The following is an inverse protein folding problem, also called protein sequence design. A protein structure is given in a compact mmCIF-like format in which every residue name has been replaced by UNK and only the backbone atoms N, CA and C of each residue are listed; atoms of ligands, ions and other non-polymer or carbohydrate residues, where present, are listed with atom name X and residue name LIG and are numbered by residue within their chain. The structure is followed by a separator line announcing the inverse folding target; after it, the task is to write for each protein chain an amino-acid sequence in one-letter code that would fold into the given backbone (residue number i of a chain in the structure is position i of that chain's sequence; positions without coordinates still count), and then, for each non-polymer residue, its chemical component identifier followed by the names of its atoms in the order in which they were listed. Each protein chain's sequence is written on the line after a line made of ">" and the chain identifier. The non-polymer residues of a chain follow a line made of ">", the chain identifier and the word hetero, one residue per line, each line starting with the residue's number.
data_IF_349579719572
#
_entry.id   IF_349579719572
#
_cell.length_a   1.000
_cell.length_b   1.000
_cell.length_c   1.000
_cell.angle_alpha   90.00
_cell.angle_beta   90.00
_cell.angle_gamma   90.00
#
_symmetry.space_group_name_H-M   'P 1'
#
loop_
_entity.id
_entity.type
_entity.pdbx_description
1 polymer ?
#
# COMPACT_ATOMS: atom_id res chain seq x y z
N UNK A 1 7.73 34.88 -11.06
CA UNK A 1 6.47 35.39 -10.29
C UNK A 1 6.81 34.15 -8.85
N UNK A 2 7.20 35.02 -7.56
CA UNK A 2 7.33 34.07 -6.30
C UNK A 2 6.02 33.87 -5.52
N UNK A 3 5.42 32.61 -5.39
CA UNK A 3 4.35 32.72 -4.41
C UNK A 3 5.27 32.56 -2.72
N UNK A 4 4.14 33.29 -2.32
CA UNK A 4 4.20 33.37 -0.64
C UNK A 4 3.30 32.56 -0.43
N UNK A 5 3.51 31.37 0.29
CA UNK A 5 2.62 30.44 1.25
C UNK A 5 1.97 31.77 2.76
N UNK A 6 0.41 31.72 2.19
CA UNK A 6 -0.07 32.57 3.12
C UNK A 6 -1.30 31.85 4.72
N UNK A 7 -1.40 30.38 4.24
CA UNK A 7 -2.02 29.82 4.96
C UNK A 7 -1.82 28.24 4.46
N UNK A 8 -1.92 27.33 5.36
CA UNK A 8 -2.18 25.53 5.33
C UNK A 8 -3.41 25.35 6.01
N UNK A 9 -4.27 24.48 5.27
CA UNK A 9 -5.30 23.27 6.17
C UNK A 9 -5.32 22.56 5.55
N UNK A 10 -6.01 21.18 6.32
CA UNK A 10 -6.47 20.26 5.96
C UNK A 10 -8.08 19.63 5.76
N UNK A 11 -8.59 18.99 4.45
CA UNK A 11 -9.52 18.38 4.55
C UNK A 11 -9.91 17.38 5.66
N UNK A 12 -11.46 17.78 5.62
CA UNK A 12 -12.00 16.77 6.36
C UNK A 12 -12.74 15.51 6.10
N UNK A 13 -12.89 14.53 6.15
CA UNK A 13 -13.46 13.30 5.52
C UNK A 13 -14.82 13.58 4.42
N UNK A 14 -15.23 14.73 4.77
CA UNK A 14 -16.52 15.36 3.73
C UNK A 14 -15.71 16.14 3.10
N UNK A 15 -14.62 16.54 2.79
CA UNK A 15 -14.05 17.58 1.75
C UNK A 15 -13.92 19.22 2.29
N UNK A 16 -14.44 19.16 3.34
CA UNK A 16 -14.47 20.77 3.95
C UNK A 16 -12.93 20.75 4.87
N UNK A 17 -13.06 22.56 4.43
CA UNK A 17 -11.79 23.00 4.95
C UNK A 17 -11.81 24.38 5.75
N UNK A 18 -11.04 25.04 6.71
CA UNK A 18 -11.18 26.22 7.12
C UNK A 18 -9.84 26.72 7.11
N UNK A 19 -9.76 28.17 7.05
CA UNK A 19 -8.37 28.68 7.04
C UNK A 19 -9.08 29.59 8.35
N UNK A 20 -8.17 29.56 9.88
CA UNK A 20 -8.21 30.77 10.96
C UNK A 20 -8.18 32.01 10.64
N UNK A 21 -7.61 32.59 9.42
CA UNK A 21 -7.13 33.58 8.64
C UNK A 21 -7.85 34.29 7.50
N UNK A 22 -8.42 35.26 7.73
CA UNK A 22 -9.49 36.17 6.55
C UNK A 22 -7.93 36.85 5.55
N UNK A 23 -9.19 36.60 4.13
CA UNK A 23 -8.15 37.16 2.73
C UNK A 23 -8.86 38.48 2.48
N UNK A 24 -7.92 39.20 2.24
CA UNK A 24 -8.92 40.56 1.74
C UNK A 24 -9.00 40.59 0.28
N UNK A 25 -7.54 40.02 -0.08
CA UNK A 25 -7.42 39.81 -1.76
C UNK A 25 -7.83 38.08 -2.12
N UNK A 26 -8.20 37.87 -3.36
CA UNK A 26 -8.11 36.89 -4.57
C UNK A 26 -7.08 35.65 -4.32
N UNK A 27 -7.19 34.12 -3.19
CA UNK A 27 -5.42 34.27 -3.40
C UNK A 27 -5.57 33.05 -4.06
N UNK A 28 -4.08 32.15 -4.35
CA UNK A 28 -3.91 30.65 -5.23
C UNK A 28 -4.59 29.62 -4.54
N UNK A 29 -5.18 29.23 -4.76
CA UNK A 29 -5.57 27.78 -3.78
C UNK A 29 -4.41 26.76 -4.79
N UNK A 30 -3.70 25.58 -3.96
CA UNK A 30 -3.11 24.99 -4.00
C UNK A 30 -3.98 23.54 -3.49
N UNK A 31 -4.07 22.45 -4.10
CA UNK A 31 -4.16 21.34 -3.75
C UNK A 31 -2.34 20.74 -3.52
N UNK A 32 -2.10 19.98 -1.59
CA UNK A 32 -1.13 19.68 -1.07
C UNK A 32 -1.54 17.85 -1.61
N UNK A 33 -1.05 16.86 -1.60
CA UNK A 33 -1.17 15.63 -1.30
C UNK A 33 0.06 15.00 0.23
N UNK A 34 -0.42 15.93 1.20
CA UNK A 34 0.45 15.30 1.90
C UNK A 34 -0.50 15.41 3.47
N UNK A 35 -0.95 14.11 3.77
CA UNK A 35 -2.39 13.76 4.57
C UNK A 35 -1.89 14.03 6.10
N UNK A 36 -2.83 13.85 7.41
CA UNK A 36 -2.51 14.43 8.67
C UNK A 36 -1.12 13.28 9.28
N UNK A 37 -1.28 12.15 8.70
CA UNK A 37 -0.41 10.76 8.80
C UNK A 37 1.06 11.49 8.53
N UNK A 38 1.25 12.03 7.32
CA UNK A 38 1.99 12.52 6.84
C UNK A 38 2.35 11.77 5.14
N UNK A 39 1.20 10.91 5.06
CA UNK A 39 1.51 10.09 3.60
C UNK A 39 1.74 11.25 2.49
N UNK A 40 2.51 10.97 1.68
CA UNK A 40 2.68 12.36 0.61
C UNK A 40 2.92 11.80 -0.51
N UNK A 41 2.21 12.01 -1.70
CA UNK A 41 2.52 11.65 -3.12
C UNK A 41 3.13 12.28 -3.94
N UNK A 42 3.74 12.02 -4.42
CA UNK A 42 5.36 12.86 -5.72
C UNK A 42 6.16 12.91 -4.96
N UNK A 43 7.33 13.67 -6.17
CA UNK A 43 8.72 14.04 -5.60
C UNK A 43 8.25 14.78 -4.46
N UNK A 44 8.68 14.44 -3.33
CA UNK A 44 9.15 15.46 -1.97
C UNK A 44 10.87 15.87 -2.40
N UNK A 45 10.67 17.04 -2.88
CA UNK A 45 12.28 17.61 -3.03
C UNK A 45 11.99 19.06 -2.10
N UNK A 46 13.22 18.99 -1.55
CA UNK A 46 13.63 20.65 -0.66
C UNK A 46 12.73 21.76 -1.53
N UNK A 47 12.50 22.00 -2.50
CA UNK A 47 12.43 23.07 -3.31
C UNK A 47 10.92 22.38 -3.85
N UNK A 48 10.60 21.09 -3.78
CA UNK A 48 9.39 20.87 -4.96
C UNK A 48 8.40 20.17 -3.90
N UNK A 49 7.52 20.66 -3.02
CA UNK A 49 6.59 20.02 -2.23
C UNK A 49 5.92 18.47 -2.84
N UNK A 50 5.42 17.76 -1.75
CA UNK A 50 5.18 16.65 -2.40
C UNK A 50 3.51 16.86 -3.00
N UNK A 51 3.52 16.69 -4.78
CA UNK A 51 2.37 16.95 -5.28
C UNK A 51 1.65 17.65 -5.23
N UNK A 52 1.72 19.04 -5.66
CA UNK A 52 1.07 20.32 -5.76
C UNK A 52 0.41 19.98 -6.58
N UNK A 53 -1.07 20.50 -6.50
CA UNK A 53 -1.88 20.88 -7.75
C UNK A 53 -2.45 22.28 -7.84
N UNK A 54 -1.85 22.91 -8.45
CA UNK A 54 -2.31 24.42 -8.80
C UNK A 54 -3.71 24.23 -9.14
N UNK A 55 -4.70 24.79 -8.56
CA UNK A 55 -6.24 24.94 -8.98
C UNK A 55 -6.17 26.45 -9.62
N UNK A 56 -5.72 27.52 -9.02
CA UNK A 56 -5.93 28.75 -9.36
C UNK A 56 -6.14 29.71 -8.52
N UNK A 57 -6.81 30.86 -9.04
CA UNK A 57 -7.24 31.95 -7.89
C UNK A 57 -8.57 31.82 -7.99
N UNK A 58 -9.10 32.16 -6.52
CA UNK A 58 -10.61 32.09 -6.14
C UNK A 58 -10.91 32.79 -5.06
N UNK A 59 -12.18 32.99 -4.85
CA UNK A 59 -12.41 33.60 -3.55
C UNK A 59 -11.92 33.68 -2.07
N UNK A 60 -12.21 35.05 -1.92
CA UNK A 60 -11.22 35.30 -0.12
C UNK A 60 -11.89 34.40 0.83
N UNK A 61 -13.15 33.87 0.63
CA UNK A 61 -14.32 33.10 1.87
C UNK A 61 -14.11 31.76 1.30
N UNK A 62 -13.57 31.07 0.17
CA UNK A 62 -13.12 29.76 -0.13
C UNK A 62 -13.31 29.47 -1.71
N UNK A 63 -13.66 28.18 -1.96
CA UNK A 63 -13.82 27.37 -3.22
C UNK A 63 -14.22 26.11 -2.89
N UNK A 64 -15.26 25.94 -3.79
CA UNK A 64 -15.65 24.64 -4.30
C UNK A 64 -15.04 24.01 -5.27
N UNK A 65 -14.70 22.77 -4.79
CA UNK A 65 -13.83 22.14 -6.25
C UNK A 65 -14.42 20.28 -6.24
N UNK A 66 -15.21 20.44 -7.40
CA UNK A 66 -15.16 18.66 -7.54
C UNK A 66 -14.19 18.56 -8.49
N UNK A 67 -13.77 17.36 -7.92
CA UNK A 67 -12.68 16.24 -8.55
C UNK A 67 -12.99 15.49 -9.11
N UNK A 68 -13.17 15.21 -10.82
CA UNK A 68 -13.35 13.79 -10.91
C UNK A 68 -12.88 13.16 -12.07
N UNK A 69 -13.11 12.12 -12.97
CA UNK A 69 -11.73 11.56 -13.85
C UNK A 69 -11.78 12.17 -14.85
N UNK A 70 -12.97 13.03 -15.05
CA UNK A 70 -13.46 13.11 -16.43
C UNK A 70 -12.51 14.93 -17.03
N UNK A 71 -12.55 15.42 -15.68
CA UNK A 71 -11.85 17.05 -15.69
C UNK A 71 -10.35 16.58 -15.43
N UNK A 72 -10.15 16.21 -14.52
CA UNK A 72 -8.47 15.85 -14.16
C UNK A 72 -8.18 14.67 -13.66
N UNK A 73 -7.78 13.53 -14.74
CA UNK A 73 -7.58 12.29 -14.26
C UNK A 73 -6.78 12.29 -13.46
N UNK A 74 -5.45 13.40 -13.53
CA UNK A 74 -4.39 12.80 -13.13
C UNK A 74 -4.30 13.82 -11.26
N UNK A 75 -5.20 14.46 -11.34
CA UNK A 75 -5.45 14.62 -9.95
C UNK A 75 -6.80 13.91 -9.24
N UNK A 76 -7.30 13.43 -9.82
CA UNK A 76 -8.37 11.84 -9.39
C UNK A 76 -7.68 11.12 -8.96
N UNK A 77 -6.60 10.50 -9.64
CA UNK A 77 -5.12 9.45 -9.47
C UNK A 77 -5.24 9.73 -8.06
N UNK A 78 -4.45 10.84 -7.85
CA UNK A 78 -3.83 11.31 -6.41
C UNK A 78 -4.68 11.79 -5.20
N UNK A 79 -6.04 11.62 -5.30
CA UNK A 79 -7.07 11.31 -4.72
C UNK A 79 -7.28 10.21 -4.56
N UNK A 80 -7.27 9.21 -5.22
CA UNK A 80 -7.70 7.58 -4.77
C UNK A 80 -6.57 6.93 -4.23
N UNK A 81 -5.30 7.29 -4.58
CA UNK A 81 -4.35 6.64 -3.35
C UNK A 81 -4.14 7.16 -2.39
N UNK A 82 -4.55 8.59 -2.39
CA UNK A 82 -4.30 9.38 -0.85
C UNK A 82 -5.31 8.75 -0.13
N UNK A 83 -6.73 8.45 -0.29
CA UNK A 83 -7.80 7.95 0.05
C UNK A 83 -7.79 6.25 0.72
N UNK A 84 -7.26 5.94 -0.62
CA UNK A 84 -7.07 4.32 -0.22
C UNK A 84 -5.29 3.98 0.88
N UNK A 85 -4.91 5.22 1.06
CA UNK A 85 -3.17 4.60 2.00
C UNK A 85 -3.96 5.34 3.35
N UNK A 86 -5.08 6.37 3.54
CA UNK A 86 -5.81 6.81 4.41
C UNK A 86 -6.64 6.11 5.16
N UNK A 87 -7.33 5.39 4.12
CA UNK A 87 -8.33 4.69 4.47
C UNK A 87 -7.90 3.25 4.96
N UNK A 88 -6.96 2.90 4.64
CA UNK A 88 -5.99 1.63 5.27
C UNK A 88 -5.63 1.85 6.56
N UNK A 89 -4.99 2.99 6.57
CA UNK A 89 -4.48 3.72 7.96
C UNK A 89 -5.27 3.56 9.25
N UNK A 90 -6.87 4.13 8.96
CA UNK A 90 -8.02 4.14 9.63
C UNK A 90 -8.43 2.97 10.12
N UNK A 91 -7.97 2.00 8.92
CA UNK A 91 -8.86 0.34 9.24
C UNK A 91 -7.86 -0.36 10.44
N UNK A 92 -6.08 0.10 10.32
CA UNK A 92 -5.60 -0.81 11.37
C UNK A 92 -6.06 0.42 12.49
N UNK A 93 -6.09 1.43 13.34
CA UNK A 93 -6.23 1.84 13.78
C UNK A 93 -7.38 1.22 14.85
N UNK A 94 -8.76 1.09 13.77
CA UNK A 94 -9.86 0.27 14.35
C UNK A 94 -9.73 -1.22 14.64
N UNK A 95 -8.96 -2.05 14.14
CA UNK A 95 -9.22 -3.35 14.45
C UNK A 95 -7.55 -3.85 14.86
N UNK A 96 -6.52 -2.68 15.44
CA UNK A 96 -5.37 -3.37 16.41
C UNK A 96 -4.41 -3.86 15.26
N UNK A 97 -4.49 -3.57 13.94
CA UNK A 97 -3.77 -4.52 12.87
C UNK A 97 -2.42 -3.36 13.07
N UNK A 98 -1.12 -3.91 12.77
CA UNK A 98 0.14 -3.24 13.08
C UNK A 98 -0.11 -2.28 12.02
N UNK A 99 0.39 -1.25 12.62
CA UNK A 99 0.26 0.40 11.25
C UNK A 99 1.34 0.23 10.80
N UNK A 100 1.09 0.83 9.12
CA UNK A 100 2.13 1.00 8.37
C UNK A 100 3.29 2.00 9.08
N UNK A 101 3.80 1.96 8.60
CA UNK A 101 5.13 3.54 8.62
C UNK A 101 5.00 4.59 8.71
N UNK A 102 5.38 5.74 9.44
CA UNK A 102 4.41 6.78 8.59
C UNK A 102 5.57 8.04 8.03
N UNK A 103 4.94 8.47 7.09
CA UNK A 103 5.69 9.51 6.28
C UNK A 103 5.43 8.76 4.96
N UNK A 104 5.25 7.46 4.61
CA UNK A 104 5.08 7.17 3.45
C UNK A 104 5.25 8.06 2.13
N UNK A 105 6.26 7.82 1.27
CA UNK A 105 6.07 8.48 -0.20
C UNK A 105 5.29 7.50 -1.16
N UNK A 106 4.64 7.81 -2.14
CA UNK A 106 4.10 7.07 -3.36
C UNK A 106 4.46 7.89 -4.70
N UNK A 107 4.60 7.41 -5.16
CA UNK A 107 4.90 7.62 -6.94
C UNK A 107 3.92 7.03 -7.60
N UNK A 108 3.03 7.53 -8.40
CA UNK A 108 2.25 7.08 -9.34
C UNK A 108 2.70 6.93 -10.93
N UNK A 109 3.41 6.09 -11.16
CA UNK A 109 3.82 5.83 -12.58
C UNK A 109 3.19 5.52 -13.98
N UNK A 110 2.38 6.35 -14.63
CA UNK A 110 2.16 5.91 -15.97
C UNK A 110 2.49 5.85 -16.87
N UNK A 111 3.88 5.10 -16.72
CA UNK A 111 4.68 4.36 -17.65
C UNK A 111 5.03 2.98 -17.46
N UNK A 112 4.58 2.56 -15.77
CA UNK A 112 4.50 1.30 -15.21
C UNK A 112 2.87 0.48 -15.35
N UNK A 113 2.69 -0.55 -15.83
CA UNK A 113 1.80 -1.37 -15.48
C UNK A 113 1.76 -1.32 -13.99
N UNK A 114 0.39 -1.78 -13.36
CA UNK A 114 -0.25 -2.59 -12.29
C UNK A 114 0.61 -3.54 -11.39
N UNK A 115 1.12 -4.49 -12.67
CA UNK A 115 2.07 -5.74 -11.77
C UNK A 115 3.06 -5.18 -11.76
N UNK A 116 3.42 -3.76 -11.97
CA UNK A 116 5.28 -3.82 -11.16
C UNK A 116 5.31 -2.28 -10.21
N UNK A 117 4.23 -2.63 -9.57
CA UNK A 117 3.79 -1.69 -8.54
C UNK A 117 4.62 -2.58 -7.29
N UNK A 118 5.12 -1.53 -6.23
CA UNK A 118 5.89 -2.50 -5.42
C UNK A 118 6.06 -1.23 -4.09
N UNK A 119 6.16 -2.16 -3.14
CA UNK A 119 6.65 -1.41 -1.29
C UNK A 119 8.38 -1.47 -1.63
N UNK A 120 9.08 -0.30 -1.27
CA UNK A 120 10.31 -0.49 -0.98
C UNK A 120 11.02 0.12 -0.07
N UNK A 121 9.85 0.93 0.98
CA UNK A 121 10.40 1.61 2.36
C UNK A 121 11.70 2.39 2.31
N UNK A 122 11.92 3.36 1.99
CA UNK A 122 12.92 4.30 2.27
C UNK A 122 14.26 3.67 1.39
N UNK A 123 13.85 3.30 0.45
CA UNK A 123 14.83 2.49 -0.18
C UNK A 123 15.67 1.00 0.30
N UNK A 124 15.16 0.66 1.60
CA UNK A 124 15.64 -0.63 2.59
C UNK A 124 16.31 -1.91 1.28
N UNK A 125 15.48 -1.87 0.69
CA UNK A 125 15.43 -3.19 -0.10
C UNK A 125 16.57 -2.57 -1.63
N UNK A 126 17.29 -1.31 -1.54
CA UNK A 126 18.44 -0.97 -2.81
C UNK A 126 19.37 -1.82 -1.94
N UNK A 127 20.08 -1.95 -1.13
CA UNK A 127 21.35 -2.59 -0.28
C UNK A 127 21.16 -3.65 -0.74
N UNK A 128 20.35 -4.16 -0.89
CA UNK A 128 20.42 -6.14 -1.63
C UNK A 128 20.87 -5.55 -3.13
N UNK A 129 21.86 -6.55 -3.08
CA UNK A 129 22.99 -6.74 -4.01
C UNK A 129 22.13 -6.47 -5.28
N UNK A 130 21.01 -7.81 -5.65
CA UNK A 130 20.06 -8.08 -6.50
C UNK A 130 19.35 -7.07 -7.19
N UNK A 131 19.08 -6.12 -6.38
CA UNK A 131 18.63 -5.04 -6.66
C UNK A 131 18.84 -3.95 -6.94
N UNK A 132 19.95 -3.76 -6.90
CA UNK A 132 21.25 -2.63 -7.13
C UNK A 132 21.49 -3.07 -8.53
N UNK A 133 22.11 -4.39 -9.10
CA UNK A 133 22.33 -4.86 -9.92
C UNK A 133 21.39 -5.32 -11.40
N UNK A 134 19.62 -5.05 -10.98
CA UNK A 134 18.87 -5.02 -11.33
C UNK A 134 18.13 -4.08 -12.30
N UNK A 135 17.96 -2.94 -11.05
CA UNK A 135 18.25 -1.33 -11.33
C UNK A 135 19.00 -0.78 -11.82
N UNK A 136 19.99 -1.57 -12.00
CA UNK A 136 21.34 -0.81 -12.84
C UNK A 136 21.59 0.51 -12.47
N UNK A 137 21.53 1.53 -13.91
CA UNK A 137 22.28 2.90 -13.39
C UNK A 137 21.21 3.63 -13.59
N UNK A 138 20.14 3.11 -12.95
CA UNK A 138 19.24 3.86 -12.07
C UNK A 138 19.33 3.70 -10.95
N UNK A 139 19.79 2.78 -10.02
CA UNK A 139 20.09 2.82 -8.53
C UNK A 139 20.34 4.19 -7.83
N UNK A 140 21.32 4.86 -8.15
CA UNK A 140 21.52 6.45 -7.64
C UNK A 140 20.39 6.81 -8.07
N UNK A 141 19.29 7.02 -8.98
CA UNK A 141 18.19 7.67 -8.87
C UNK A 141 17.23 7.50 -7.86
N UNK A 142 16.94 6.54 -8.17
CA UNK A 142 16.16 5.63 -6.98
C UNK A 142 16.34 5.67 -5.76
N UNK A 143 17.76 6.07 -5.15
CA UNK A 143 18.33 6.10 -3.90
C UNK A 143 17.77 7.45 -3.36
N UNK A 144 17.96 8.56 -4.54
CA UNK A 144 18.09 9.76 -4.21
C UNK A 144 16.30 10.30 -4.26
N UNK A 145 15.80 9.65 -4.92
CA UNK A 145 14.08 9.76 -4.70
C UNK A 145 13.40 9.08 -4.14
N UNK A 146 14.20 8.11 -3.77
CA UNK A 146 13.33 6.56 -2.43
C UNK A 146 12.16 6.39 -2.25
N UNK A 147 11.14 6.20 -3.31
CA UNK A 147 9.94 6.33 -3.18
C UNK A 147 9.41 5.27 -1.89
N UNK A 148 8.87 5.01 -1.23
CA UNK A 148 8.11 4.28 -0.54
C UNK A 148 7.62 2.85 -0.93
N UNK A 149 6.63 3.41 -1.78
CA UNK A 149 5.43 2.49 -2.70
C UNK A 149 5.44 3.40 -3.82
N UNK A 150 5.86 2.50 -5.05
CA UNK A 150 5.68 2.92 -6.28
C UNK A 150 4.51 2.44 -6.87
N UNK A 151 3.27 2.77 -7.81
CA UNK A 151 2.42 2.17 -8.48
C UNK A 151 2.24 2.58 -9.30
N UNK A 152 2.33 1.24 -10.07
CA UNK A 152 1.85 1.60 -11.67
C UNK A 152 0.30 1.45 -12.07
N UNK A 153 0.28 2.44 -13.59
CA UNK A 153 -1.05 2.68 -13.44
C UNK A 153 -1.58 2.93 -15.21
N UNK A 154 -0.23 2.28 -16.05
CA UNK A 154 -0.56 2.73 -17.31
C UNK A 154 -1.96 2.26 -17.81
N UNK A 155 -2.22 1.10 -17.49
CA UNK A 155 -3.41 0.51 -18.04
C UNK A 155 -4.92 0.60 -17.65
N UNK A 156 -4.94 1.41 -16.37
CA UNK A 156 -5.86 1.25 -15.17
C UNK A 156 -6.03 2.61 -15.50
N UNK A 157 -6.29 3.44 -17.41
CA UNK A 157 -7.28 4.55 -17.24
C UNK A 157 -8.45 4.15 -17.11
N UNK A 158 -8.94 5.00 -16.12
CA UNK A 158 -10.83 4.64 -15.85
C UNK A 158 -10.90 3.64 -14.59
N UNK A 159 -10.10 2.62 -14.31
CA UNK A 159 -10.90 1.46 -13.62
C UNK A 159 -9.86 2.33 -11.98
N UNK A 160 -10.38 2.90 -11.49
CA UNK A 160 -10.02 3.53 -10.24
C UNK A 160 -9.98 2.62 -8.73
N UNK A 161 -10.90 1.65 -9.16
CA UNK A 161 -11.29 0.59 -7.86
C UNK A 161 -10.12 -0.34 -8.56
N UNK A 162 -9.18 -0.73 -9.13
CA UNK A 162 -8.46 -1.37 -9.35
C UNK A 162 -7.07 -0.33 -8.81
N UNK A 163 -7.33 0.67 -8.83
CA UNK A 163 -5.66 1.62 -8.11
C UNK A 163 -6.15 1.83 -7.10
N UNK A 164 -7.47 2.10 -5.84
CA UNK A 164 -7.50 1.62 -4.83
C UNK A 164 -7.11 0.55 -4.33
N UNK A 165 -7.62 -0.93 -4.84
CA UNK A 165 -6.98 -1.83 -4.05
C UNK A 165 -5.44 -2.59 -4.29
N UNK A 166 -4.44 -1.95 -5.36
CA UNK A 166 -3.41 -2.11 -5.34
C UNK A 166 -2.77 -1.02 -4.44
N UNK A 167 -3.77 0.00 -4.28
CA UNK A 167 -2.81 1.06 -2.91
C UNK A 167 -2.45 -0.15 -1.73
N UNK A 168 -4.37 -0.27 -1.34
CA UNK A 168 -4.01 -1.13 -0.12
C UNK A 168 -3.33 -2.54 -0.20
N UNK A 169 -3.53 -3.43 -0.85
CA UNK A 169 -2.34 -4.12 -1.15
C UNK A 169 -1.27 -3.60 -1.04
N UNK A 170 -0.34 -2.47 -1.47
CA UNK A 170 1.01 -1.92 -0.95
C UNK A 170 1.19 -1.59 0.50
N UNK A 171 -0.03 -0.66 1.23
CA UNK A 171 -0.26 -0.54 2.51
C UNK A 171 -0.21 -1.62 3.27
N UNK A 172 -0.98 -2.49 2.63
CA UNK A 172 -0.62 -4.25 3.68
C UNK A 172 0.58 -4.52 3.77
N UNK A 173 1.81 -4.41 2.79
CA UNK A 173 3.07 -4.59 2.84
C UNK A 173 3.70 -4.12 3.89
N UNK A 174 3.36 -2.89 3.95
CA UNK A 174 4.21 -1.91 4.85
C UNK A 174 3.55 -1.95 6.23
N UNK A 175 2.48 -2.67 6.59
CA UNK A 175 2.05 -2.91 7.75
C UNK A 175 3.15 -4.21 8.20
N UNK A 176 3.05 -4.94 7.21
CA UNK A 176 3.68 -6.27 7.66
C UNK A 176 5.36 -5.75 7.71
N UNK A 177 5.77 -5.01 6.75
CA UNK A 177 7.28 -4.96 6.99
C UNK A 177 7.45 -4.12 7.87
N UNK A 178 6.64 -3.04 8.27
CA UNK A 178 6.91 -2.49 9.94
C UNK A 178 7.04 -3.08 11.06
N UNK A 179 6.05 -4.57 11.29
CA UNK A 179 6.37 -6.19 11.93
C UNK A 179 7.16 -6.26 11.95
N UNK A 180 7.89 -7.10 10.85
CA UNK A 180 9.04 -8.12 10.25
C UNK A 180 10.25 -7.40 10.39
N UNK A 181 10.27 -6.11 9.97
CA UNK A 181 11.15 -5.50 9.92
C UNK A 181 12.62 -5.80 8.10
N UNK A 182 13.06 -5.12 8.19
CA UNK A 182 14.28 -5.15 6.93
C UNK A 182 14.55 -6.85 6.94
N UNK A 183 15.40 -7.47 7.14
CA UNK A 183 15.93 -8.99 6.81
C UNK A 183 14.88 -9.59 6.63
N UNK A 184 13.67 -9.37 7.41
CA UNK A 184 12.57 -10.19 6.13
C UNK A 184 12.30 -9.92 4.85
N UNK A 185 12.57 -8.70 4.67
CA UNK A 185 11.75 -7.83 3.23
C UNK A 185 13.10 -8.58 2.42
N UNK A 186 14.17 -8.59 2.91
CA UNK A 186 15.36 -9.02 1.85
C UNK A 186 15.22 -10.01 1.39
N UNK A 187 14.90 -10.84 2.35
CA UNK A 187 14.68 -12.74 1.87
C UNK A 187 13.48 -12.78 0.40
N UNK A 188 12.18 -11.75 1.24
CA UNK A 188 10.76 -11.79 0.06
C UNK A 188 11.25 -11.30 -1.28
N UNK A 189 12.42 -10.31 -1.29
CA UNK A 189 12.72 -8.76 -2.36
C UNK A 189 13.27 -10.16 -3.08
N UNK A 190 13.82 -11.04 -2.86
CA UNK A 190 15.22 -11.76 -3.11
C UNK A 190 14.26 -12.56 -4.02
N UNK A 191 13.16 -13.35 -3.08
CA UNK A 191 12.75 -15.06 -4.32
C UNK A 191 12.14 -13.69 -5.12
N UNK A 192 11.07 -12.83 -5.08
CA UNK A 192 10.55 -12.26 -5.79
C UNK A 192 11.30 -11.65 -7.29
N UNK A 193 12.95 -11.37 -7.05
CA UNK A 193 13.99 -10.91 -8.27
C UNK A 193 14.24 -12.30 -8.88
N UNK A 194 15.02 -13.05 -8.10
CA UNK A 194 15.20 -14.77 -8.58
C UNK A 194 14.55 -15.21 -9.53
N UNK A 195 12.68 -15.29 -8.53
CA UNK A 195 12.03 -15.85 -9.59
C UNK A 195 11.51 -14.92 -10.88
N UNK A 196 11.62 -13.92 -11.50
CA UNK A 196 11.10 -12.88 -12.13
C UNK A 196 12.50 -13.28 -12.92
N UNK A 197 13.70 -13.20 -12.74
CA UNK A 197 14.66 -13.85 -13.62
C UNK A 197 14.75 -14.43 -14.23
N UNK A 198 14.35 -15.45 -13.57
CA UNK A 198 14.35 -17.25 -13.97
C UNK A 198 12.87 -17.78 -14.72
N UNK A 199 11.98 -16.84 -14.15
CA UNK A 199 10.50 -17.43 -14.63
C UNK A 199 10.00 -16.71 -15.95
N UNK A 200 10.53 -15.07 -15.45
CA UNK A 200 9.41 -13.97 -16.23
C UNK A 200 8.25 -13.02 -15.20
N UNK A 201 8.03 -14.38 -13.99
CA UNK A 201 7.18 -14.09 -12.84
C UNK A 201 7.75 -13.86 -11.61
N UNK A 202 6.96 -12.88 -11.06
CA UNK A 202 7.70 -12.20 -9.82
C UNK A 202 7.05 -13.06 -8.62
N UNK A 203 6.14 -13.80 -8.79
CA UNK A 203 5.83 -15.35 -7.38
C UNK A 203 6.06 -16.63 -8.55
N UNK A 204 6.56 -17.01 -9.29
CA UNK A 204 7.59 -17.79 -9.92
C UNK A 204 6.58 -19.38 -9.18
N UNK A 205 7.03 -20.38 -9.22
CA UNK A 205 6.26 -21.29 -8.32
C UNK A 205 5.97 -21.66 -6.90
N UNK A 206 6.57 -20.87 -6.40
CA UNK A 206 6.85 -21.42 -5.12
C UNK A 206 7.45 -22.19 -4.39
N UNK A 207 8.25 -22.68 -5.01
CA UNK A 207 10.04 -23.27 -4.86
C UNK A 207 10.82 -22.70 -5.36
N UNK A 208 11.86 -23.14 -4.19
CA UNK A 208 13.23 -22.40 -4.17
C UNK A 208 13.24 -21.47 -2.59
N UNK A 209 14.58 -21.19 -2.59
CA UNK A 209 14.76 -20.57 -1.35
C UNK A 209 13.63 -19.16 -0.95
N UNK A 210 13.48 -19.09 -0.24
CA UNK A 210 12.87 -17.69 0.76
C UNK A 210 11.59 -17.79 -0.08
N UNK A 211 10.95 -18.90 -0.77
CA UNK A 211 9.49 -19.29 -1.20
C UNK A 211 8.38 -18.81 -0.42
N UNK A 212 8.51 -19.32 1.06
CA UNK A 212 7.75 -19.03 2.24
C UNK A 212 7.28 -17.45 2.41
N UNK A 213 8.84 -16.79 2.58
CA UNK A 213 8.86 -15.61 2.73
C UNK A 213 7.88 -14.10 1.79
N UNK A 214 7.73 -14.80 0.63
CA UNK A 214 6.98 -14.31 -0.41
C UNK A 214 5.15 -14.93 0.24
N UNK A 215 5.27 -16.03 0.36
CA UNK A 215 4.36 -16.68 0.48
C UNK A 215 3.10 -16.05 1.52
N UNK A 216 3.72 -15.28 2.52
CA UNK A 216 3.46 -15.19 3.86
C UNK A 216 2.88 -13.78 3.62
N UNK A 217 4.12 -12.84 3.00
CA UNK A 217 3.57 -11.43 2.33
C UNK A 217 2.32 -11.32 1.80
N UNK A 218 2.52 -12.12 0.20
CA UNK A 218 1.59 -11.97 -0.22
C UNK A 218 0.57 -12.88 -0.18
N UNK A 219 0.09 -13.31 0.92
CA UNK A 219 -1.28 -14.02 1.34
C UNK A 219 -2.08 -12.76 2.23
N UNK A 220 -1.22 -11.84 3.09
CA UNK A 220 -1.53 -10.45 4.13
C UNK A 220 -2.05 -9.41 3.09
N UNK A 221 -0.96 -9.28 2.34
CA UNK A 221 -1.31 -8.37 1.40
C UNK A 221 -2.64 -8.61 0.33
N UNK A 222 -2.62 -9.41 -0.29
CA UNK A 222 -4.40 -10.14 -1.24
C UNK A 222 -5.56 -10.05 0.03
N UNK A 223 -4.98 -10.64 1.06
CA UNK A 223 -5.72 -10.79 2.31
C UNK A 223 -6.95 -8.94 2.23
N UNK A 224 -5.75 -8.61 2.66
CA UNK A 224 -6.38 -7.36 2.78
C UNK A 224 -6.75 -6.23 1.84
N UNK A 225 -6.13 -6.43 0.82
CA UNK A 225 -6.90 -5.80 -0.61
C UNK A 225 -8.29 -6.32 -0.86
N UNK A 226 -8.70 -7.78 -0.96
CA UNK A 226 -9.73 -7.96 -0.92
C UNK A 226 -10.88 -7.90 0.26
N UNK A 227 -10.47 -7.85 1.26
CA UNK A 227 -11.02 -7.02 2.54
C UNK A 227 -11.93 -5.90 2.80
N UNK A 228 -10.60 -5.04 2.22
CA UNK A 228 -10.65 -3.77 2.13
C UNK A 228 -12.12 -2.94 0.69
N UNK A 229 -11.36 -3.75 -0.58
CA UNK A 229 -12.19 -3.85 -1.65
C UNK A 229 -13.78 -4.33 -1.48
N UNK A 230 -13.96 -5.62 -0.71
CA UNK A 230 -15.34 -5.90 -0.33
C UNK A 230 -16.09 -4.98 0.33
N UNK A 231 -15.30 -4.05 1.48
CA UNK A 231 -15.82 -3.13 2.26
C UNK A 231 -16.70 -1.75 1.61
N UNK A 232 -15.65 -1.69 0.53
CA UNK A 232 -15.90 -0.31 0.34
C UNK A 232 -16.95 -0.34 -0.86
N UNK A 233 -16.60 -1.73 -1.86
CA UNK A 233 -17.74 -1.52 -3.23
C UNK A 233 -18.55 -2.79 -3.29
N UNK A 234 -18.65 -3.45 -1.22
CA UNK A 234 -19.69 -4.39 -1.69
C UNK A 234 -19.37 -5.72 -2.50
N UNK A 235 -18.60 -6.29 -3.14
CA UNK A 235 -18.27 -7.24 -3.49
C UNK A 235 -16.53 -7.79 -3.47
N UNK A 236 -16.47 -9.14 -3.46
CA UNK A 236 -14.71 -9.61 -3.26
C UNK A 236 -14.36 -10.01 -4.29
N UNK A 237 -13.56 -9.38 -5.22
CA UNK A 237 -13.10 -9.72 -6.50
C UNK A 237 -12.22 -10.82 -6.55
N UNK A 238 -11.91 -11.66 -5.54
CA UNK A 238 -11.06 -12.24 -4.92
C UNK A 238 -9.62 -12.54 -6.04
N UNK A 239 -9.16 -11.34 -5.71
CA UNK A 239 -7.51 -10.64 -6.51
C UNK A 239 -6.40 -11.60 -5.68
N UNK A 240 -5.80 -12.72 -6.50
CA UNK A 240 -4.72 -13.59 -6.09
C UNK A 240 -5.30 -14.63 -6.03
N UNK A 241 -6.58 -15.75 -5.99
CA UNK A 241 -7.35 -16.19 -6.26
C UNK A 241 -6.36 -17.76 -6.52
N UNK A 242 -5.73 -17.31 -7.78
CA UNK A 242 -5.33 -18.29 -8.99
C UNK A 242 -3.74 -18.34 -8.43
N UNK A 243 -3.33 -17.69 -7.74
CA UNK A 243 -1.69 -17.91 -7.28
C UNK A 243 -1.51 -18.87 -6.00
N UNK A 244 -0.17 -19.44 -6.07
CA UNK A 244 -0.11 -20.45 -5.61
C UNK A 244 0.25 -20.78 -3.75
N UNK A 245 0.33 -19.38 -3.44
CA UNK A 245 -0.79 -19.03 -1.93
C UNK A 245 -1.91 -18.89 -1.55
N UNK A 246 -2.03 -18.82 -0.93
CA UNK A 246 -3.31 -18.84 -0.71
C UNK A 246 -3.83 -18.09 0.43
N UNK A 247 -4.47 -16.85 -0.20
CA UNK A 247 -4.92 -15.38 1.03
C UNK A 247 -6.39 -15.96 1.50
N UNK A 248 -7.14 -16.84 0.51
CA UNK A 248 -8.37 -17.43 1.08
C UNK A 248 -7.88 -18.12 2.43
N UNK A 249 -7.23 -18.64 3.02
CA UNK A 249 -7.19 -19.04 4.32
C UNK A 249 -7.33 -18.04 5.44
N UNK A 250 -6.67 -16.71 5.22
CA UNK A 250 -6.59 -15.44 6.26
C UNK A 250 -8.40 -15.26 6.50
N UNK A 251 -8.78 -15.05 5.16
CA UNK A 251 -10.50 -14.53 4.62
C UNK A 251 -11.29 -15.71 5.67
N UNK A 252 -10.81 -16.91 5.37
CA UNK A 252 -12.02 -18.17 6.35
C UNK A 252 -11.46 -17.99 7.36
N UNK A 253 -10.27 -17.64 8.25
CA UNK A 253 -9.49 -17.31 9.81
C UNK A 253 -10.75 -16.93 10.32
N UNK A 254 -10.60 -14.96 9.22
CA UNK A 254 -11.41 -13.89 9.95
C UNK A 254 -12.60 -14.41 10.22
N UNK A 255 -13.41 -15.09 8.92
CA UNK A 255 -15.14 -14.82 9.08
C UNK A 255 -15.42 -16.12 9.89
N UNK A 256 -14.34 -17.31 10.41
CA UNK A 256 -14.51 -17.58 11.83
C UNK A 256 -14.21 -17.29 12.94
N UNK A 257 -13.84 -16.04 13.26
CA UNK A 257 -13.75 -15.19 14.44
C UNK A 257 -12.63 -15.23 14.78
N UNK A 258 -11.77 -15.45 14.10
CA UNK A 258 -9.77 -14.67 14.37
C UNK A 258 -9.79 -13.72 13.62
N UNK A 259 -9.47 -12.65 14.83
CA UNK A 259 -9.82 -11.19 14.06
C UNK A 259 -8.01 -11.19 13.34
N UNK A 260 -8.37 -9.83 12.27
CA UNK A 260 -7.49 -9.21 12.06
C UNK A 260 -5.56 -8.55 12.39
N UNK A 261 -6.68 -8.53 13.70
CA UNK A 261 -4.81 -8.53 14.39
C UNK A 261 -4.26 -9.31 14.97
N UNK A 262 -4.73 -10.47 15.32
CA UNK A 262 -4.58 -11.84 15.55
C UNK A 262 -3.51 -12.63 14.57
N UNK A 263 -4.63 -12.48 13.40
CA UNK A 263 -3.90 -13.19 12.24
C UNK A 263 -2.36 -12.56 11.86
N UNK A 264 -2.27 -11.21 11.52
CA UNK A 264 -0.97 -10.69 11.86
C UNK A 264 0.08 -10.63 12.82
N UNK A 265 -0.59 -10.70 13.59
CA UNK A 265 0.56 -11.57 14.79
C UNK A 265 1.02 -12.60 14.99
N UNK A 266 0.48 -13.59 14.40
CA UNK A 266 0.73 -14.55 14.18
C UNK A 266 1.82 -14.65 12.90
N UNK A 267 1.79 -13.67 12.11
CA UNK A 267 2.77 -13.27 10.76
C UNK A 267 4.03 -12.95 11.17
N UNK A 268 4.69 -13.01 12.40
CA UNK A 268 5.81 -12.82 13.15
C UNK A 268 7.17 -12.45 11.92
N UNK A 269 8.50 -12.31 12.60
CA UNK A 269 9.88 -12.23 11.85
C UNK A 269 10.21 -13.50 11.62
N UNK A 270 9.53 -14.58 12.50
CA UNK A 270 10.11 -16.26 12.39
C UNK A 270 8.84 -16.89 11.52
N UNK A 271 8.04 -16.06 11.32
CA UNK A 271 7.00 -17.10 10.63
C UNK A 271 7.13 -16.66 8.96
N UNK A 272 7.83 -17.69 8.39
CA UNK A 272 8.60 -17.59 6.90
C UNK A 272 8.12 -18.32 6.01
N UNK A 273 6.92 -19.62 6.48
CA UNK A 273 6.32 -20.25 5.43
C UNK A 273 4.97 -20.54 6.29
N UNK A 274 4.07 -20.75 5.59
CA UNK A 274 2.95 -21.68 5.60
C UNK A 274 2.27 -22.70 7.06
N UNK A 275 3.55 -23.74 6.78
CA UNK A 275 3.36 -24.60 8.09
C UNK A 275 3.91 -23.91 9.19
N UNK A 276 4.74 -23.01 9.16
CA UNK A 276 5.32 -22.25 10.62
C UNK A 276 3.82 -21.45 11.15
N UNK A 277 3.47 -20.78 9.60
CA UNK A 277 1.74 -19.84 10.06
C UNK A 277 1.01 -20.52 10.86
N UNK A 278 0.19 -22.10 10.35
CA UNK A 278 -0.17 -23.04 11.10
C UNK A 278 -0.03 -22.88 12.53
N UNK A 279 1.64 -23.16 12.67
CA UNK A 279 1.95 -23.76 14.40
C UNK A 279 1.56 -22.53 15.08
N UNK A 280 2.00 -21.40 14.79
CA UNK A 280 1.53 -20.27 15.54
C UNK A 280 0.31 -19.80 15.61
N UNK A 281 -0.55 -20.21 15.00
CA UNK A 281 -2.13 -19.76 14.99
C UNK A 281 -2.95 -20.57 15.81
N UNK A 282 -2.01 -21.97 15.68
CA UNK A 282 -2.90 -23.22 16.97
C UNK A 282 -2.00 -22.78 18.57
N UNK A 283 -1.47 -22.44 18.35
CA UNK A 283 -0.62 -22.13 19.22
C UNK A 283 -0.87 -21.07 20.16
N UNK A 284 -1.48 -19.87 19.48
CA UNK A 284 -1.91 -18.25 20.26
C UNK A 284 -3.19 -18.34 19.83
N UNK A 285 -4.34 -19.22 19.24
CA UNK A 285 -5.43 -19.66 19.05
C UNK A 285 -5.94 -21.24 19.25
N UNK A 286 -5.61 -21.78 20.29
CA UNK A 286 -5.71 -22.91 21.05
C UNK A 286 -7.75 -22.96 20.97
N UNK A 287 -8.44 -21.73 21.00
CA UNK A 287 -9.91 -22.34 20.93
C UNK A 287 -10.43 -22.08 19.80
N UNK A 288 -9.17 -22.20 18.80
CA UNK A 288 -10.30 -22.60 17.45
C UNK A 288 -9.18 -23.44 16.15
N UNK A 289 -8.35 -24.27 17.41
CA UNK A 289 -7.75 -25.14 16.41
C UNK A 289 -8.95 -26.10 15.52
N UNK A 290 -9.61 -26.49 16.18
CA UNK A 290 -10.42 -27.30 14.83
C UNK A 290 -11.06 -26.37 13.57
N UNK A 291 -11.07 -25.29 13.41
CA UNK A 291 -11.44 -24.10 12.68
C UNK A 291 -10.35 -24.26 11.64
N UNK A 292 -8.97 -23.78 12.50
CA UNK A 292 -7.27 -23.76 11.77
C UNK A 292 -7.00 -24.98 11.16
N UNK A 293 -7.39 -25.92 11.42
CA UNK A 293 -7.15 -27.52 10.90
C UNK A 293 -7.73 -27.55 9.72
N UNK A 294 -9.51 -27.31 9.81
CA UNK A 294 -10.65 -27.37 8.78
C UNK A 294 -9.79 -26.57 7.64
N UNK A 295 -9.85 -25.10 7.56
CA UNK A 295 -9.17 -24.36 6.98
C UNK A 295 -7.74 -24.81 6.23
N UNK A 296 -6.84 -24.88 7.27
CA UNK A 296 -5.59 -25.27 6.01
C UNK A 296 -5.81 -26.74 5.76
N UNK A 297 -6.29 -27.50 6.10
CA UNK A 297 -6.54 -28.73 5.28
C UNK A 297 -7.32 -28.94 3.76
N UNK A 298 -8.32 -27.73 3.80
CA UNK A 298 -9.26 -27.24 2.29
C UNK A 298 -8.56 -26.82 1.17
N UNK A 299 -7.48 -26.23 1.81
CA UNK A 299 -6.33 -25.72 0.98
C UNK A 299 -5.30 -26.05 0.63
N UNK A 300 -5.08 -27.88 1.25
CA UNK A 300 -3.51 -28.50 0.67
C UNK A 300 -3.00 -28.28 1.56
N UNK A 301 -2.84 -27.65 3.22
CA UNK A 301 -2.05 -27.01 3.38
C UNK A 301 -1.85 -27.55 5.58
#
# INVERSE_FOLDING_TARGET
>A
NVFVKIATTYTDENGNYEFSRKFSAKPRYRICFKNRVGFSIGLNLILIPASISAIGKGSSTGIDLTIDKNSDATLFRRCVVNNAAYDYFKKCQATGVTMPPKNLRFWILNILRPSSTLMMHHGALLDNKLVSKYIGKYASIVRIFAPDITIGSKDKNGDYAALYSTTVHEMAHASHFNKVGTDYWRKYATYILTSYISTGDCYGTGNGENAGYCEIGEMWAYYMENALYKERYGRNPGFGNEYWFKSQILSELEAGGISRSDILNCMGYYTNDIKILKSVLLENRADKAALIDKVFKKYGR
#
